data_IF_047777883556
#
_entry.id   IF_047777883556
#
_cell.length_a   1.000
_cell.length_b   1.000
_cell.length_c   1.000
_cell.angle_alpha   90.00
_cell.angle_beta   90.00
_cell.angle_gamma   90.00
#
_symmetry.space_group_name_H-M   'P 1'
#
loop_
_entity.id
_entity.type
_entity.pdbx_description
1 polymer ?
#
# COMPACT_ATOMS: atom_id res chain seq x y z
N UNK A 1 -28.94 -75.30 -10.97
CA UNK A 1 -28.95 -74.28 -9.89
C UNK A 1 -27.74 -73.45 -10.42
N UNK A 2 -27.17 -72.64 -10.98
CA UNK A 2 -26.32 -71.74 -10.94
C UNK A 2 -25.99 -70.78 -10.65
N UNK A 3 -24.60 -70.60 -9.62
CA UNK A 3 -24.12 -69.37 -8.41
C UNK A 3 -23.63 -68.33 -9.43
N UNK A 4 -24.22 -67.26 -9.47
CA UNK A 4 -23.73 -66.26 -9.81
C UNK A 4 -22.50 -65.15 -9.20
N UNK A 5 -20.97 -65.08 -10.39
CA UNK A 5 -20.36 -64.51 -9.51
C UNK A 5 -20.26 -63.10 -9.69
N UNK A 6 -19.96 -62.69 -8.17
CA UNK A 6 -19.73 -61.19 -7.98
C UNK A 6 -18.66 -60.81 -8.63
N UNK A 7 -18.41 -59.81 -9.43
CA UNK A 7 -17.16 -58.90 -9.56
C UNK A 7 -17.31 -57.92 -9.00
N UNK A 8 -16.24 -58.07 -8.38
CA UNK A 8 -15.60 -56.55 -7.31
C UNK A 8 -14.91 -55.52 -8.38
N UNK A 9 -15.59 -54.93 -8.89
CA UNK A 9 -15.25 -53.58 -9.26
C UNK A 9 -14.06 -52.54 -8.30
N UNK A 10 -12.81 -52.58 -7.91
CA UNK A 10 -11.96 -51.62 -7.71
C UNK A 10 -11.82 -50.60 -8.19
N UNK A 11 -12.59 -49.42 -7.90
CA UNK A 11 -12.73 -48.33 -8.30
C UNK A 11 -11.14 -47.59 -7.39
N UNK A 12 -9.86 -47.71 -8.61
CA UNK A 12 -8.74 -46.90 -8.41
C UNK A 12 -8.99 -45.28 -8.30
N UNK A 13 -9.21 -44.83 -6.33
CA UNK A 13 -8.79 -43.58 -6.58
C UNK A 13 -7.65 -43.18 -7.13
N UNK A 14 -6.83 -42.55 -8.37
CA UNK A 14 -6.07 -42.11 -8.56
C UNK A 14 -6.07 -40.32 -7.72
N UNK A 15 -5.09 -40.71 -6.98
CA UNK A 15 -5.01 -39.19 -5.67
C UNK A 15 -4.39 -38.54 -6.76
N UNK A 16 -4.67 -37.63 -7.83
CA UNK A 16 -4.40 -36.34 -8.61
C UNK A 16 -3.59 -35.48 -7.45
N UNK A 17 -2.22 -35.95 -7.10
CA UNK A 17 -1.35 -34.94 -6.33
C UNK A 17 -1.01 -33.62 -7.75
N UNK A 18 -2.25 -32.37 -6.91
CA UNK A 18 -1.53 -31.14 -7.88
C UNK A 18 -0.48 -30.89 -7.08
N UNK A 19 0.49 -30.55 -8.37
CA UNK A 19 1.82 -29.89 -8.11
C UNK A 19 1.61 -28.88 -7.28
N UNK A 20 2.20 -28.76 -6.05
CA UNK A 20 2.70 -27.87 -5.74
C UNK A 20 3.46 -27.04 -6.57
N UNK A 21 3.01 -25.40 -6.29
CA UNK A 21 3.44 -24.51 -7.55
C UNK A 21 4.70 -24.17 -6.76
N UNK A 22 6.03 -24.64 -6.76
CA UNK A 22 7.47 -24.47 -6.39
C UNK A 22 7.68 -23.64 -7.96
N UNK A 23 6.95 -22.26 -7.83
CA UNK A 23 7.33 -21.16 -8.43
C UNK A 23 8.99 -20.63 -8.01
N UNK A 24 10.03 -20.43 -8.53
CA UNK A 24 10.89 -19.87 -7.89
C UNK A 24 11.07 -18.68 -6.88
N UNK A 25 12.33 -18.03 -5.97
CA UNK A 25 11.58 -17.32 -5.43
C UNK A 25 12.54 -15.95 -5.44
N UNK A 26 11.41 -15.00 -5.38
CA UNK A 26 12.06 -13.67 -5.57
C UNK A 26 13.35 -13.84 -5.64
N UNK A 27 14.38 -12.70 -6.81
CA UNK A 27 15.56 -12.34 -6.08
C UNK A 27 16.16 -11.30 -5.64
N UNK A 28 16.72 -10.48 -4.74
CA UNK A 28 16.87 -9.33 -4.49
C UNK A 28 18.06 -8.87 -4.65
N UNK A 29 18.56 -8.34 -6.04
CA UNK A 29 19.73 -7.95 -6.99
C UNK A 29 20.12 -7.07 -6.49
N UNK A 30 19.30 -5.87 -5.89
CA UNK A 30 19.96 -4.17 -4.98
C UNK A 30 19.52 -3.82 -4.46
N UNK A 31 19.73 -2.85 -3.48
CA UNK A 31 19.23 -2.24 -2.29
C UNK A 31 20.09 -0.59 -2.18
N UNK A 32 19.60 0.47 -2.32
CA UNK A 32 20.17 1.63 -1.81
C UNK A 32 19.78 2.36 -1.28
N UNK A 33 20.22 3.04 -0.56
CA UNK A 33 20.01 3.98 0.40
C UNK A 33 20.23 5.53 -0.77
N UNK A 34 18.57 5.96 -1.09
CA UNK A 34 18.41 6.70 -1.95
C UNK A 34 18.04 8.49 -1.21
N UNK A 35 17.53 8.52 0.23
CA UNK A 35 17.72 9.58 0.46
C UNK A 35 18.19 9.56 2.25
N UNK A 36 18.84 10.15 2.51
CA UNK A 36 18.42 10.48 4.31
C UNK A 36 18.96 11.96 4.64
N UNK A 37 18.50 12.80 4.25
CA UNK A 37 18.59 14.36 4.62
C UNK A 37 18.00 14.62 5.29
N UNK A 38 17.03 14.53 6.11
CA UNK A 38 16.14 14.44 6.83
C UNK A 38 15.94 13.56 8.35
N UNK A 39 16.06 14.42 9.41
CA UNK A 39 15.88 13.88 10.59
C UNK A 39 15.01 12.46 10.66
N UNK A 40 13.95 12.53 10.61
CA UNK A 40 13.25 11.19 9.99
C UNK A 40 12.68 11.18 8.82
N UNK A 41 12.92 10.06 7.75
CA UNK A 41 12.54 10.29 7.00
C UNK A 41 11.87 8.98 6.80
N UNK A 42 10.30 8.60 6.24
CA UNK A 42 9.02 7.56 6.69
C UNK A 42 8.06 7.64 5.43
N UNK A 43 7.71 6.55 5.25
CA UNK A 43 6.04 6.43 4.90
C UNK A 43 6.21 6.31 2.93
N UNK A 44 7.33 6.16 2.69
CA UNK A 44 7.53 6.27 1.10
C UNK A 44 6.66 6.00 0.55
N UNK A 45 6.45 6.35 -0.87
CA UNK A 45 5.49 5.94 -2.15
C UNK A 45 6.57 5.76 -3.28
N UNK A 46 6.22 5.38 -4.60
CA UNK A 46 7.00 4.89 -5.91
C UNK A 46 6.09 5.12 -6.93
N UNK A 47 6.35 6.29 -8.00
CA UNK A 47 5.80 6.23 -9.57
C UNK A 47 6.36 6.21 -10.21
N UNK A 48 5.86 5.55 -11.31
CA UNK A 48 7.34 6.31 -12.89
C UNK A 48 6.41 7.05 -13.43
N UNK A 49 6.35 8.31 -14.18
CA UNK A 49 6.09 9.25 -14.89
C UNK A 49 6.92 10.30 -15.04
N UNK A 50 6.21 10.58 -16.72
CA UNK A 50 7.51 10.85 -17.60
C UNK A 50 8.82 10.60 -17.68
N UNK A 51 8.82 9.40 -17.89
CA UNK A 51 10.21 8.19 -18.42
C UNK A 51 11.16 8.81 -16.72
N UNK A 52 11.17 9.72 -15.22
CA UNK A 52 11.18 9.62 -14.33
C UNK A 52 10.40 8.52 -13.19
N UNK A 53 11.45 8.18 -12.63
CA UNK A 53 11.43 7.57 -11.17
C UNK A 53 10.99 8.62 -9.64
N UNK A 54 9.45 8.84 -9.29
CA UNK A 54 9.17 9.62 -8.41
C UNK A 54 9.25 9.20 -7.23
N UNK A 55 9.74 9.49 -6.12
CA UNK A 55 9.93 8.94 -4.56
C UNK A 55 9.17 10.03 -4.00
N UNK A 56 8.38 10.00 -3.03
CA UNK A 56 8.11 10.51 -1.76
C UNK A 56 7.68 10.02 -0.42
N UNK A 57 8.67 10.71 0.31
CA UNK A 57 8.26 10.54 2.00
C UNK A 57 8.18 11.68 2.57
N UNK A 58 7.67 11.71 3.94
CA UNK A 58 7.72 12.68 5.39
C UNK A 58 9.57 12.49 5.13
N UNK A 59 9.30 14.44 5.77
CA UNK A 59 10.54 15.10 6.92
C UNK A 59 10.20 15.25 7.71
N UNK A 60 10.64 15.07 8.92
CA UNK A 60 10.46 15.10 10.44
C UNK A 60 11.37 14.98 11.49
N UNK A 61 11.39 16.18 12.50
CA UNK A 61 12.02 15.72 13.18
C UNK A 61 12.00 14.22 13.95
N UNK A 62 11.00 13.25 14.19
CA UNK A 62 10.24 12.29 14.40
C UNK A 62 9.69 11.17 13.64
N UNK A 63 9.05 10.00 14.28
CA UNK A 63 8.11 9.67 13.79
C UNK A 63 6.73 9.90 14.38
N UNK A 64 6.88 9.82 15.72
CA UNK A 64 5.56 10.73 16.10
C UNK A 64 4.95 12.37 15.53
N UNK A 65 3.93 12.48 17.08
CA UNK A 65 3.86 14.37 16.71
C UNK A 65 5.05 15.30 16.39
N UNK A 66 5.01 15.65 15.58
CA UNK A 66 5.65 16.70 14.84
C UNK A 66 5.87 17.14 13.33
N UNK A 67 5.48 18.99 13.16
CA UNK A 67 5.17 18.94 12.16
C UNK A 67 5.75 18.52 10.37
N UNK A 68 5.56 17.56 10.24
CA UNK A 68 6.61 17.06 8.71
C UNK A 68 6.39 17.50 7.79
N UNK A 69 7.08 17.40 6.54
CA UNK A 69 6.91 18.04 5.34
C UNK A 69 7.00 16.89 4.48
N UNK A 70 6.19 17.23 2.74
CA UNK A 70 6.45 16.01 1.79
C UNK A 70 7.60 16.35 1.11
N UNK A 71 8.39 15.96 1.27
CA UNK A 71 9.93 15.29 0.32
C UNK A 71 9.08 14.34 -1.22
N UNK A 72 9.59 15.18 -2.48
CA UNK A 72 9.32 14.34 -3.72
C UNK A 72 10.89 14.71 -4.05
N UNK A 73 11.50 13.40 -4.59
CA UNK A 73 12.87 13.37 -4.69
C UNK A 73 12.55 12.26 -6.23
N UNK A 74 13.55 12.87 -7.38
CA UNK A 74 13.43 11.99 -8.88
C UNK A 74 14.47 11.76 -9.53
N UNK A 75 14.27 10.55 -10.00
CA UNK A 75 15.60 10.29 -10.76
C UNK A 75 15.30 9.50 -11.94
N UNK A 76 16.23 10.12 -13.08
CA UNK A 76 15.98 9.25 -14.81
C UNK A 76 16.01 7.69 -14.77
N UNK A 77 17.20 7.38 -13.46
CA UNK A 77 18.05 5.76 -14.05
C UNK A 77 17.68 5.29 -12.57
N UNK A 78 17.19 5.73 -11.69
CA UNK A 78 16.97 5.27 -10.29
C UNK A 78 17.86 5.01 -9.20
N UNK A 79 19.24 5.60 -9.72
CA UNK A 79 20.76 5.62 -9.35
C UNK A 79 20.66 6.98 -8.86
N UNK A 80 20.87 8.44 -9.72
CA UNK A 80 21.19 8.93 -9.17
C UNK A 80 19.89 10.33 -8.29
N UNK A 81 19.83 10.56 -7.58
CA UNK A 81 18.21 11.54 -7.02
C UNK A 81 18.59 12.85 -6.72
N UNK A 82 17.76 13.82 -7.20
CA UNK A 82 17.10 14.80 -6.93
C UNK A 82 16.42 15.73 -5.96
N UNK A 83 16.31 16.37 -5.16
CA UNK A 83 15.58 16.53 -4.30
C UNK A 83 14.45 16.98 -5.35
N UNK A 84 12.99 17.01 -6.16
CA UNK A 84 12.51 17.62 -7.00
C UNK A 84 11.63 18.72 -6.10
N UNK A 85 10.94 18.81 -5.01
CA UNK A 85 10.06 19.52 -4.36
C UNK A 85 10.27 19.52 -2.58
N UNK A 86 9.63 20.18 -1.82
CA UNK A 86 9.74 19.90 -0.58
C UNK A 86 8.21 21.26 -0.56
N UNK A 87 6.85 19.73 0.06
CA UNK A 87 5.48 20.15 -0.07
C UNK A 87 5.12 20.43 1.47
N UNK A 88 4.86 21.31 2.08
CA UNK A 88 4.53 22.08 3.88
C UNK A 88 2.92 22.80 3.55
N UNK A 89 2.39 22.72 4.77
CA UNK A 89 1.33 23.40 5.11
C UNK A 89 1.41 23.74 6.73
N UNK A 90 1.85 25.13 6.81
CA UNK A 90 2.11 25.78 8.19
C UNK A 90 0.92 25.39 9.07
N UNK A 91 1.70 24.76 10.08
CA UNK A 91 0.66 24.46 11.37
C UNK A 91 -0.01 23.31 11.19
N UNK A 92 0.71 22.43 9.88
CA UNK A 92 -0.03 20.77 9.79
C UNK A 92 1.45 19.81 9.60
N UNK A 93 1.36 18.39 10.21
CA UNK A 93 2.34 17.28 9.58
C UNK A 93 1.54 16.74 8.54
N UNK A 94 1.89 16.75 7.52
CA UNK A 94 2.20 16.01 6.41
C UNK A 94 2.34 14.89 6.67
N UNK A 95 1.77 14.13 6.32
CA UNK A 95 2.11 12.41 6.79
C UNK A 95 1.89 11.48 5.45
N UNK A 96 2.44 10.79 5.70
CA UNK A 96 2.12 9.17 4.60
C UNK A 96 1.82 9.83 2.84
N UNK A 97 2.65 9.81 2.33
CA UNK A 97 2.34 10.43 1.20
C UNK A 97 2.54 9.08 0.43
N UNK A 98 1.15 9.19 -0.17
CA UNK A 98 0.68 8.34 -1.89
C UNK A 98 0.59 8.56 -3.37
N UNK A 99 1.64 8.39 -3.80
CA UNK A 99 1.66 8.79 -5.00
C UNK A 99 0.77 7.99 -6.00
N UNK A 100 -0.15 8.82 -7.32
CA UNK A 100 -0.80 8.02 -8.11
C UNK A 100 -0.89 8.72 -8.86
N UNK A 101 -0.69 8.03 -10.57
CA UNK A 101 -0.91 9.14 -11.86
C UNK A 101 -2.32 8.99 -12.38
N UNK A 102 -2.88 10.10 -12.22
CA UNK A 102 -4.55 10.56 -12.89
C UNK A 102 -4.23 10.01 -14.16
N UNK A 103 -5.35 10.06 -14.49
CA UNK A 103 -6.24 9.01 -16.02
C UNK A 103 -5.71 10.28 -17.16
N UNK A 104 -5.36 11.60 -16.85
CA UNK A 104 -5.06 12.70 -17.53
C UNK A 104 -3.65 13.06 -17.67
N UNK A 105 -2.54 12.26 -17.06
CA UNK A 105 -1.34 12.67 -17.00
C UNK A 105 -1.04 13.10 -15.83
N UNK A 106 -1.87 13.87 -15.21
CA UNK A 106 -0.72 14.75 -13.81
C UNK A 106 -0.31 13.24 -12.82
N UNK A 107 -0.14 13.97 -11.85
CA UNK A 107 -0.03 13.08 -10.76
C UNK A 107 -0.53 13.77 -9.90
N UNK A 108 -0.95 12.71 -8.81
CA UNK A 108 -1.81 13.00 -7.80
C UNK A 108 -1.06 12.56 -6.52
N UNK A 109 -1.19 13.34 -4.87
CA UNK A 109 -0.41 13.11 -3.85
C UNK A 109 -1.71 13.34 -2.90
N UNK A 110 -1.68 12.12 -2.39
CA UNK A 110 -2.93 11.64 -1.32
C UNK A 110 -1.89 11.74 -0.08
N UNK A 111 -2.19 13.40 0.92
CA UNK A 111 -1.15 12.69 2.63
C UNK A 111 -2.58 12.74 3.53
N UNK A 112 -2.06 12.70 4.96
CA UNK A 112 -2.50 13.06 6.17
C UNK A 112 -2.16 14.33 6.16
N UNK A 113 -3.16 15.10 6.82
CA UNK A 113 -2.64 16.27 7.32
C UNK A 113 -3.18 16.24 8.77
N UNK A 114 -1.91 16.03 9.99
CA UNK A 114 -1.95 15.97 11.51
C UNK A 114 -2.30 17.65 12.16
N UNK A 115 -2.94 17.95 13.03
CA UNK A 115 -2.97 19.27 13.60
C UNK A 115 -2.09 19.04 14.83
N UNK A 116 -1.60 20.03 15.61
CA UNK A 116 -1.33 19.31 17.37
C UNK A 116 -1.84 20.60 17.83
N UNK A 117 -2.98 20.91 18.20
CA UNK A 117 -3.77 21.52 19.17
C UNK A 117 -3.16 21.42 20.35
N UNK A 118 -3.17 21.98 21.70
CA UNK A 118 -3.28 21.93 22.93
C UNK A 118 -5.07 20.94 23.46
N UNK A 119 -5.23 20.26 22.77
CA UNK A 119 -6.20 19.76 23.08
C UNK A 119 -5.39 17.57 23.22
N UNK A 120 -6.30 17.04 24.05
CA UNK A 120 -5.64 16.00 24.32
C UNK A 120 -5.59 15.01 23.00
N UNK A 121 -5.80 15.38 21.77
CA UNK A 121 -6.83 14.76 20.73
C UNK A 121 -5.82 15.05 19.69
N UNK A 122 -5.64 16.65 19.43
CA UNK A 122 -5.78 16.91 18.07
C UNK A 122 -6.50 16.58 16.71
N UNK A 123 -6.42 16.69 15.84
CA UNK A 123 -7.54 16.45 15.06
C UNK A 123 -6.27 16.27 13.51
N UNK A 124 -7.29 15.38 12.63
CA UNK A 124 -6.35 15.10 11.13
C UNK A 124 -7.59 15.34 9.88
N UNK A 125 -6.97 15.57 9.35
CA UNK A 125 -7.87 15.36 7.60
C UNK A 125 -7.27 15.25 6.59
N UNK A 126 -7.39 14.16 5.62
CA UNK A 126 -6.42 13.94 4.54
C UNK A 126 -6.39 15.50 3.67
N UNK A 127 -5.23 15.28 2.98
CA UNK A 127 -4.93 16.41 2.14
C UNK A 127 -4.14 15.80 0.49
N UNK A 128 -4.59 16.44 -0.59
CA UNK A 128 -3.82 16.42 -1.67
C UNK A 128 -3.34 17.63 -2.20
N UNK A 129 -2.66 16.99 -3.44
CA UNK A 129 -1.56 18.40 -4.10
C UNK A 129 -0.98 17.64 -5.32
N UNK A 130 -1.43 17.87 -6.74
CA UNK A 130 -1.29 17.86 -8.03
C UNK A 130 0.16 18.56 -8.43
N UNK A 131 0.47 17.66 -9.58
CA UNK A 131 1.63 18.20 -10.14
C UNK A 131 1.39 17.88 -11.86
N UNK A 132 1.91 18.48 -12.39
CA UNK A 132 1.87 18.06 -14.29
C UNK A 132 3.20 17.31 -14.38
N UNK A 133 4.54 17.93 -13.47
CA UNK A 133 5.26 17.07 -14.25
C UNK A 133 6.57 16.73 -12.89
N UNK A 134 5.67 16.70 -11.67
CA UNK A 134 6.44 16.35 -10.38
C UNK A 134 7.07 17.21 -9.32
N UNK A 135 7.64 18.25 -9.89
CA UNK A 135 8.39 20.06 -9.82
C UNK A 135 7.29 20.86 -8.89
N UNK A 136 6.37 20.87 -9.87
CA UNK A 136 5.70 22.08 -9.07
C UNK A 136 4.09 21.86 -8.71
N UNK A 137 3.97 21.83 -7.60
CA UNK A 137 2.84 21.30 -6.68
C UNK A 137 1.64 22.84 -6.26
N UNK A 138 0.81 21.74 -6.40
CA UNK A 138 -0.66 22.78 -5.65
C UNK A 138 -0.36 23.04 -4.21
N UNK A 139 -0.95 24.09 -3.32
CA UNK A 139 -1.19 23.87 -2.44
C UNK A 139 -1.74 22.99 -1.88
N UNK A 140 -1.51 21.92 -0.61
CA UNK A 140 -2.92 21.32 -0.07
C UNK A 140 -3.73 21.71 0.40
N UNK A 141 -4.68 20.97 -0.01
CA UNK A 141 -6.05 21.20 -0.51
C UNK A 141 -6.75 20.05 0.91
N UNK A 142 -7.67 20.67 1.36
CA UNK A 142 -8.20 19.80 2.86
C UNK A 142 -9.05 18.86 1.71
N UNK A 143 -9.62 17.57 2.55
CA UNK A 143 -10.47 16.54 2.01
C UNK A 143 -11.11 15.89 3.03
N UNK A 144 -12.17 15.71 2.56
CA UNK A 144 -13.16 15.13 3.56
C UNK A 144 -13.36 15.94 5.20
N UNK A 145 -14.26 14.94 5.76
CA UNK A 145 -14.49 15.50 7.18
C UNK A 145 -13.48 15.60 7.94
N UNK A 146 -12.75 16.16 9.07
CA UNK A 146 -12.20 15.67 10.84
C UNK A 146 -11.99 13.94 11.00
N UNK A 147 -10.99 13.75 11.63
CA UNK A 147 -10.51 12.39 11.60
C UNK A 147 -10.46 11.74 10.54
N UNK A 148 -10.80 11.37 9.29
CA UNK A 148 -10.85 10.87 8.30
C UNK A 148 -9.09 10.92 7.91
N UNK A 149 -8.68 9.47 7.25
CA UNK A 149 -7.16 9.60 6.85
C UNK A 149 -6.89 8.41 5.65
N UNK A 150 -7.55 9.32 4.52
CA UNK A 150 -7.69 8.48 3.04
C UNK A 150 -6.21 8.31 2.58
N UNK A 151 -5.82 6.90 2.39
CA UNK A 151 -4.87 5.73 2.16
C UNK A 151 -4.19 6.31 1.24
N UNK A 152 -4.27 5.57 0.30
CA UNK A 152 -3.48 5.38 -1.48
C UNK A 152 -4.72 5.17 -2.50
N UNK A 153 -4.89 5.93 -3.51
CA UNK A 153 -5.60 6.29 -4.69
C UNK A 153 -5.12 5.13 -5.52
N UNK A 154 -5.95 4.31 -5.86
CA UNK A 154 -6.20 3.67 -7.30
C UNK A 154 -6.91 4.17 -8.35
N UNK A 155 -6.85 4.49 -9.93
CA UNK A 155 -7.26 4.29 -10.42
C UNK A 155 -8.15 3.49 -11.44
N UNK A 156 -9.35 3.56 -11.48
CA UNK A 156 -10.15 2.35 -12.47
C UNK A 156 -11.06 3.21 -13.64
N UNK A 157 -11.10 3.17 -14.57
CA UNK A 157 -12.28 3.77 -15.69
C UNK A 157 -12.66 4.89 -15.13
N UNK A 158 -11.39 5.86 -15.16
CA UNK A 158 -11.95 7.57 -15.13
C UNK A 158 -11.94 7.86 -13.58
N UNK A 159 -12.11 7.05 -12.68
CA UNK A 159 -12.35 7.08 -11.22
C UNK A 159 -11.47 6.56 -10.36
N UNK A 160 -11.15 7.27 -9.12
CA UNK A 160 -9.96 7.43 -7.98
C UNK A 160 -11.02 7.01 -6.91
N UNK A 161 -10.64 5.80 -6.34
CA UNK A 161 -10.68 4.96 -5.30
C UNK A 161 -9.83 4.74 -4.10
N UNK A 162 -10.42 4.85 -2.94
CA UNK A 162 -9.38 4.71 -1.58
C UNK A 162 -10.28 4.66 -0.42
N UNK A 163 -9.50 3.76 0.29
CA UNK A 163 -10.10 3.89 1.70
C UNK A 163 -9.63 4.76 3.25
N UNK A 164 -10.92 5.12 3.43
CA UNK A 164 -10.15 6.02 4.89
C UNK A 164 -10.60 5.22 5.96
N UNK A 165 -9.42 5.21 7.13
CA UNK A 165 -9.73 5.15 8.30
C UNK A 165 -9.91 5.79 9.02
N UNK A 166 -11.27 5.98 9.61
CA UNK A 166 -11.56 6.70 10.82
C UNK A 166 -11.18 6.09 12.25
N UNK A 167 -11.01 7.38 13.03
CA UNK A 167 -10.61 7.17 14.31
C UNK A 167 -10.36 7.40 15.47
N UNK A 168 -11.86 8.37 15.62
CA UNK A 168 -12.79 8.73 16.99
C UNK A 168 -13.83 8.27 16.65
N UNK A 169 -14.48 8.46 17.52
CA UNK A 169 -15.61 8.00 17.81
C UNK A 169 -16.11 6.58 18.64
N UNK A 170 -18.05 6.43 18.96
CA UNK A 170 -17.97 5.48 19.17
C UNK A 170 -18.12 4.13 18.56
N UNK A 171 -17.19 3.89 17.62
CA UNK A 171 -17.37 2.85 16.82
C UNK A 171 -16.04 3.12 15.61
N UNK A 172 -14.14 3.12 16.44
CA UNK A 172 -13.13 3.73 16.03
C UNK A 172 -12.22 2.92 15.03
N UNK A 173 -11.69 2.92 14.35
CA UNK A 173 -10.82 2.50 13.26
C UNK A 173 -11.74 1.48 11.92
N UNK A 174 -12.98 2.28 11.41
CA UNK A 174 -13.61 1.62 10.54
C UNK A 174 -13.02 1.81 9.35
N UNK A 175 -12.82 1.27 8.44
CA UNK A 175 -12.65 1.41 6.96
C UNK A 175 -13.61 2.23 6.36
N UNK A 176 -13.87 2.93 5.25
CA UNK A 176 -14.17 3.64 4.72
C UNK A 176 -14.44 3.95 3.03
N UNK A 177 -14.92 2.93 2.21
CA UNK A 177 -14.70 2.84 0.15
C UNK A 177 -15.29 4.15 0.23
N UNK A 178 -14.43 5.09 -0.72
CA UNK A 178 -15.03 6.58 -1.24
C UNK A 178 -14.12 6.12 -2.83
N UNK A 179 -15.20 6.48 -3.69
CA UNK A 179 -14.81 7.28 -5.27
C UNK A 179 -14.98 8.39 -5.01
N UNK A 180 -13.86 9.17 -6.00
CA UNK A 180 -13.67 10.70 -7.01
C UNK A 180 -13.68 10.32 -8.50
N UNK A 181 -14.19 11.36 -8.97
CA UNK A 181 -13.69 11.71 -10.46
C UNK A 181 -12.46 12.41 -10.92
N UNK A 182 -11.79 13.43 -9.68
CA UNK A 182 -11.23 14.66 -9.83
C UNK A 182 -10.24 14.35 -8.65
N UNK A 183 -10.23 13.48 -7.67
CA UNK A 183 -9.73 13.42 -6.48
C UNK A 183 -10.02 14.77 -5.61
N UNK A 184 -10.17 15.56 -5.33
CA UNK A 184 -11.18 16.34 -4.77
C UNK A 184 -12.57 16.32 -3.75
N UNK A 185 -13.38 16.30 -4.65
CA UNK A 185 -15.04 15.73 -4.17
C UNK A 185 -15.19 13.98 -4.09
N UNK A 186 -15.45 13.21 -2.77
CA UNK A 186 -15.36 12.22 -2.71
C UNK A 186 -17.25 11.60 -2.42
N UNK A 187 -16.83 10.76 -3.49
CA UNK A 187 -18.63 10.13 -2.40
C UNK A 187 -17.80 9.07 -1.84
N UNK A 188 -18.99 8.76 -0.82
CA UNK A 188 -18.72 7.91 0.05
C UNK A 188 -19.95 6.25 -0.75
N UNK A 189 -18.94 5.04 -0.60
CA UNK A 189 -19.68 3.84 -0.99
C UNK A 189 -20.07 2.98 -0.16
N UNK A 190 -19.24 2.32 0.77
CA UNK A 190 -19.95 1.61 1.99
C UNK A 190 -18.18 1.43 3.23
N UNK A 191 -19.05 0.69 3.77
CA UNK A 191 -17.94 0.97 5.08
C UNK A 191 -17.47 -0.88 5.01
N UNK A 192 -16.16 -0.71 5.53
CA UNK A 192 -15.59 -2.07 5.95
C UNK A 192 -15.71 -2.72 7.09
N UNK A 193 -16.86 -3.52 7.12
CA UNK A 193 -17.11 -4.24 8.62
C UNK A 193 -16.64 -5.41 8.24
N UNK A 194 -15.14 -5.76 8.71
CA UNK A 194 -14.53 -7.05 9.11
C UNK A 194 -14.98 -8.12 9.91
N UNK A 195 -15.26 -9.07 9.42
CA UNK A 195 -15.77 -10.19 10.09
C UNK A 195 -15.54 -10.64 11.87
N UNK A 196 -16.64 -10.95 12.86
CA UNK A 196 -16.61 -10.46 13.94
C UNK A 196 -16.67 -9.28 14.40
N UNK A 197 -17.38 -8.02 13.84
CA UNK A 197 -17.72 -7.04 14.33
C UNK A 197 -16.05 -6.27 15.13
N UNK A 198 -14.99 -6.98 13.84
CA UNK A 198 -13.86 -6.17 14.23
C UNK A 198 -13.21 -5.32 14.09
N UNK A 199 -13.12 -3.99 14.83
CA UNK A 199 -13.25 -2.46 14.43
C UNK A 199 -11.74 -2.16 14.50
N UNK A 200 -10.80 -2.33 13.42
CA UNK A 200 -9.65 -2.62 13.26
C UNK A 200 -8.48 -2.27 11.90
N UNK A 201 -10.05 -1.67 11.05
CA UNK A 201 -9.12 -1.50 9.60
C UNK A 201 -8.79 0.12 9.68
N UNK A 202 -7.71 -0.21 8.75
CA UNK A 202 -6.75 1.29 8.58
C UNK A 202 -5.93 1.16 7.45
N UNK A 203 -4.97 1.34 6.89
CA UNK A 203 -4.02 1.38 5.87
C UNK A 203 -4.32 0.14 5.38
N UNK A 204 -5.15 0.48 4.25
CA UNK A 204 -5.46 -0.39 3.12
C UNK A 204 -5.52 0.29 1.78
N UNK A 205 -4.59 -0.84 0.84
CA UNK A 205 -4.24 -0.82 -0.42
C UNK A 205 -5.63 -1.68 -1.28
N UNK A 206 -6.12 -0.71 -2.65
CA UNK A 206 -6.71 -1.27 -3.69
C UNK A 206 -6.20 -1.53 -4.94
N UNK A 207 -6.73 -3.17 -5.44
CA UNK A 207 -6.62 -2.87 -6.71
C UNK A 207 -7.08 -3.58 -7.73
N UNK A 208 -7.93 -3.38 -8.65
CA UNK A 208 -8.84 -3.66 -9.71
C UNK A 208 -8.32 -4.59 -10.33
N UNK A 209 -8.89 -5.91 -10.48
CA UNK A 209 -8.52 -7.35 -11.50
C UNK A 209 -9.23 -6.64 -12.77
N UNK A 210 -9.27 -7.32 -13.86
CA UNK A 210 -8.85 -7.44 -15.53
C UNK A 210 -11.05 -7.69 -15.54
N UNK A 211 -11.44 -8.46 -14.50
CA UNK A 211 -12.68 -8.82 -14.45
C UNK A 211 -13.49 -8.10 -13.74
N UNK A 212 -13.19 -6.62 -13.06
CA UNK A 212 -13.78 -6.01 -12.26
C UNK A 212 -13.71 -6.33 -11.26
N UNK A 213 -13.35 -7.20 -10.35
CA UNK A 213 -13.21 -7.33 -9.06
C UNK A 213 -12.08 -6.47 -8.00
N UNK A 214 -12.51 -6.04 -7.14
CA UNK A 214 -11.84 -5.15 -6.25
C UNK A 214 -11.33 -5.69 -5.32
N UNK A 215 -10.24 -5.66 -4.79
CA UNK A 215 -9.24 -6.64 -4.19
C UNK A 215 -8.81 -5.18 -2.73
N UNK A 216 -8.56 -5.69 -1.50
CA UNK A 216 -8.39 -4.67 -0.97
C UNK A 216 -7.00 -6.05 0.16
N UNK A 217 -6.23 -4.61 0.22
CA UNK A 217 -5.14 -5.60 1.74
C UNK A 217 -5.25 -4.94 2.53
N UNK A 218 -5.68 -4.54 4.17
CA UNK A 218 -5.78 -4.36 4.76
C UNK A 218 -5.48 -4.51 6.16
N UNK A 219 -4.59 -3.52 6.67
CA UNK A 219 -3.86 -3.72 8.35
C UNK A 219 -5.10 -3.59 9.35
N UNK A 220 -5.08 -4.23 9.74
CA UNK A 220 -3.54 -5.68 10.62
C UNK A 220 -3.58 -6.83 9.60
N UNK A 221 -4.40 -7.43 9.38
CA UNK A 221 -4.47 -8.65 8.66
C UNK A 221 -5.68 -9.41 7.97
N UNK A 222 -6.26 -8.42 7.05
CA UNK A 222 -7.01 -8.70 6.12
C UNK A 222 -6.84 -8.35 5.11
N UNK A 223 -7.70 -9.43 3.99
CA UNK A 223 -7.67 -9.65 2.74
C UNK A 223 -8.91 -9.61 2.49
N UNK A 224 -9.81 -8.47 1.60
CA UNK A 224 -10.69 -8.37 0.97
C UNK A 224 -11.22 -8.38 -0.75
N UNK A 225 -12.45 -9.24 -1.32
CA UNK A 225 -12.59 -8.64 -2.23
C UNK A 225 -14.25 -8.39 -2.59
N UNK A 226 -14.67 -7.83 -3.57
CA UNK A 226 -15.29 -7.16 -3.67
C UNK A 226 -15.57 -7.09 -5.26
N UNK A 227 -17.74 -7.23 -5.63
CA UNK A 227 -17.66 -6.87 -6.91
C UNK A 227 -18.73 -5.48 -7.34
N UNK A 228 -18.82 -5.02 -8.32
CA UNK A 228 -19.56 -3.84 -8.38
C UNK A 228 -21.20 -4.44 -8.27
N UNK A 229 -21.30 -3.84 -7.09
CA UNK A 229 -21.19 -1.98 -6.92
C UNK A 229 -20.27 -1.95 -5.98
N UNK A 230 -19.62 -2.72 -5.60
CA UNK A 230 -18.77 -2.44 -4.17
C UNK A 230 -19.21 -2.25 -2.88
N UNK A 231 -20.43 -2.62 -2.44
CA UNK A 231 -21.27 -2.60 -1.26
C UNK A 231 -20.90 -3.65 -0.30
N UNK A 232 -20.84 -4.70 -1.13
CA UNK A 232 -20.73 -6.14 -0.09
C UNK A 232 -19.79 -6.86 -0.35
N UNK A 233 -18.59 -7.30 0.95
CA UNK A 233 -16.88 -7.71 0.87
C UNK A 233 -17.03 -8.94 1.75
N UNK A 234 -16.10 -9.75 0.95
CA UNK A 234 -15.81 -11.06 1.55
C UNK A 234 -14.56 -10.80 1.94
N UNK A 235 -14.00 -11.19 3.25
CA UNK A 235 -13.16 -10.75 3.97
C UNK A 235 -12.55 -12.25 4.29
N UNK A 236 -10.79 -12.40 3.99
CA UNK A 236 -9.96 -13.42 4.52
C UNK A 236 -9.18 -12.64 5.78
N UNK A 237 -8.99 -13.81 6.29
CA UNK A 237 -8.05 -13.54 7.59
C UNK A 237 -6.44 -14.05 7.18
N UNK A 238 -5.49 -13.04 7.29
CA UNK A 238 -4.17 -13.43 7.34
C UNK A 238 -3.67 -13.69 8.18
N UNK A 239 -2.71 -14.89 8.41
CA UNK A 239 -1.73 -15.39 9.53
C UNK A 239 -0.82 -14.26 10.18
N UNK A 240 -0.62 -12.98 9.95
CA UNK A 240 -0.07 -12.05 10.68
C UNK A 240 -0.51 -10.85 10.85
N UNK A 241 0.09 -10.02 11.31
CA UNK A 241 0.00 -8.49 10.95
C UNK A 241 0.72 -8.08 9.72
N UNK A 242 0.44 -6.91 9.20
CA UNK A 242 0.86 -6.01 8.32
C UNK A 242 0.38 -4.60 8.64
N UNK A 243 2.13 -3.75 8.27
CA UNK A 243 2.11 -2.71 8.69
C UNK A 243 2.28 -1.54 6.91
N UNK A 244 1.73 -0.72 6.98
CA UNK A 244 1.86 0.07 5.39
C UNK A 244 1.86 -0.59 4.30
N UNK A 245 0.89 -1.54 4.23
CA UNK A 245 0.79 -2.59 3.14
C UNK A 245 0.79 -2.06 1.58
N UNK A 246 1.00 -2.14 0.71
CA UNK A 246 1.03 -1.96 -1.00
C UNK A 246 1.11 -3.73 -1.51
N UNK A 247 0.18 -3.18 -2.57
CA UNK A 247 0.41 -4.79 -3.44
C UNK A 247 0.22 -4.31 -4.62
N UNK A 248 0.68 -4.82 -5.99
CA UNK A 248 1.02 -4.98 -7.25
C UNK A 248 0.17 -6.15 -8.00
N UNK A 249 -0.65 -5.89 -9.14
CA UNK A 249 -0.31 -7.00 -10.10
C UNK A 249 0.76 -6.95 -11.20
N UNK A 250 1.39 -8.16 -11.52
CA UNK A 250 2.49 -8.35 -12.82
C UNK A 250 1.20 -8.09 -13.79
N UNK A 251 2.18 -8.05 -14.82
CA UNK A 251 1.77 -8.69 -16.62
C UNK A 251 1.16 -9.99 -16.46
N UNK A 252 1.78 -10.92 -15.84
CA UNK A 252 1.62 -12.65 -15.92
C UNK A 252 0.86 -12.60 -14.75
N UNK A 253 -0.06 -11.60 -14.16
CA UNK A 253 -1.13 -11.54 -13.65
C UNK A 253 -1.26 -12.10 -12.15
N UNK A 254 -0.09 -12.27 -11.55
CA UNK A 254 0.59 -12.82 -10.13
C UNK A 254 0.21 -10.97 -9.09
N UNK A 255 -0.27 -11.46 -7.95
CA UNK A 255 -0.34 -10.34 -6.80
C UNK A 255 0.75 -10.51 -6.05
N UNK A 256 1.58 -9.51 -5.87
CA UNK A 256 2.89 -9.35 -5.08
C UNK A 256 2.61 -8.41 -3.88
N UNK A 257 2.77 -8.66 -2.67
CA UNK A 257 2.26 -7.81 -1.63
C UNK A 257 3.69 -7.40 -0.78
N UNK A 258 3.80 -6.10 -0.71
CA UNK A 258 4.91 -5.51 0.56
C UNK A 258 4.33 -4.84 1.84
N UNK A 259 4.51 -5.48 2.85
CA UNK A 259 4.51 -4.59 4.09
C UNK A 259 5.28 -5.03 5.27
N UNK A 260 5.48 -4.07 6.65
CA UNK A 260 5.95 -4.41 7.88
C UNK A 260 5.23 -5.59 7.86
N UNK A 261 6.10 -6.92 8.10
CA UNK A 261 6.00 -7.84 8.81
C UNK A 261 6.03 -7.92 10.29
N UNK A 262 5.39 -8.49 11.62
CA UNK A 262 5.52 -8.25 12.89
C UNK A 262 5.56 -9.24 13.58
N UNK A 263 6.90 -10.36 13.34
CA UNK A 263 7.47 -10.85 14.20
C UNK A 263 8.31 -10.88 14.94
N UNK A 264 9.53 -11.57 15.35
CA UNK A 264 10.22 -11.90 16.21
C UNK A 264 10.96 -10.64 16.37
N UNK A 265 11.48 -10.38 14.32
CA UNK A 265 12.33 -8.69 14.24
C UNK A 265 10.94 -8.03 13.36
N UNK A 266 10.93 -6.60 13.62
CA UNK A 266 10.19 -5.88 12.57
C UNK A 266 11.01 -5.36 11.58
N UNK A 267 10.44 -6.52 9.96
CA UNK A 267 10.88 -5.88 9.11
C UNK A 267 9.91 -6.02 7.81
N UNK A 268 10.41 -5.09 6.79
CA UNK A 268 10.20 -4.91 5.43
C UNK A 268 10.24 -6.63 4.81
N UNK A 269 9.08 -6.80 4.31
CA UNK A 269 9.26 -8.46 3.40
C UNK A 269 8.24 -8.23 1.92
N UNK A 270 8.83 -8.47 0.88
CA UNK A 270 7.72 -8.98 -0.15
C UNK A 270 7.17 -10.54 0.20
N UNK A 271 5.51 -10.42 0.02
CA UNK A 271 5.25 -11.28 -0.20
C UNK A 271 4.53 -12.03 -1.73
N UNK A 272 4.04 -13.45 -1.57
CA UNK A 272 3.23 -13.82 -2.54
C UNK A 272 1.65 -13.71 -1.69
N UNK A 273 1.01 -13.56 -2.66
CA UNK A 273 -0.09 -12.82 -2.21
C UNK A 273 -1.22 -13.34 -3.55
N UNK A 274 -2.39 -14.06 -2.73
CA UNK A 274 -3.22 -14.79 -3.62
C UNK A 274 -5.13 -13.51 -2.90
N UNK A 275 -5.90 -13.94 -3.02
CA UNK A 275 -7.66 -13.35 -2.87
C UNK A 275 -7.54 -13.96 -1.21
N UNK A 276 -7.04 -15.14 -0.61
CA UNK A 276 -7.03 -15.87 0.54
C UNK A 276 -5.82 -15.76 0.87
N UNK A 277 -5.07 -15.80 0.35
CA UNK A 277 -3.25 -16.02 0.75
C UNK A 277 -2.43 -14.80 1.15
N UNK A 278 -1.78 -14.81 2.17
CA UNK A 278 -0.55 -13.97 2.17
C UNK A 278 0.99 -14.87 2.74
N UNK A 279 1.81 -14.96 1.86
CA UNK A 279 2.73 -15.38 2.24
C UNK A 279 4.53 -14.85 2.08
N UNK A 280 4.98 -14.37 3.40
CA UNK A 280 6.49 -13.83 2.99
C UNK A 280 7.30 -14.56 2.84
N UNK A 281 7.69 -14.22 1.34
CA UNK A 281 9.14 -15.45 0.92
C UNK A 281 10.25 -14.98 0.53
N UNK A 282 10.61 -13.14 0.94
CA UNK A 282 11.68 -11.97 0.53
C UNK A 282 11.29 -11.20 1.72
N UNK A 283 12.52 -11.18 2.70
CA UNK A 283 12.84 -10.12 3.67
C UNK A 283 14.07 -8.81 3.04
N UNK A 284 13.49 -7.84 3.36
CA UNK A 284 14.56 -6.89 2.79
C UNK A 284 15.41 -6.04 3.59
N UNK A 285 16.62 -5.96 3.49
CA UNK A 285 17.32 -5.16 4.40
C UNK A 285 16.89 -4.53 5.44
N UNK A 286 16.68 -4.13 6.62
CA UNK A 286 15.11 -3.42 7.34
C UNK A 286 15.36 -3.89 9.06
N UNK A 287 14.72 -2.65 9.93
CA UNK A 287 14.47 -3.16 10.71
C UNK A 287 14.41 -1.56 11.46
N UNK A 288 13.91 -1.73 13.44
CA UNK A 288 13.08 -0.46 13.68
C UNK A 288 12.25 0.04 13.11
N UNK A 289 11.86 1.33 12.99
CA UNK A 289 10.87 1.82 11.95
C UNK A 289 11.50 1.76 10.90
N UNK A 290 10.45 1.27 10.14
CA UNK A 290 10.24 0.24 8.69
C UNK A 290 9.46 0.18 7.53
N UNK A 291 9.84 0.11 6.60
CA UNK A 291 8.61 -0.96 5.64
C UNK A 291 7.58 0.75 4.45
N UNK A 292 6.07 0.41 4.52
CA UNK A 292 5.66 1.78 3.71
C UNK A 292 6.08 1.63 2.25
N UNK A 293 5.84 0.76 1.35
CA UNK A 293 6.55 -0.08 0.49
C UNK A 293 5.65 1.16 -0.68
N UNK A 294 6.56 1.83 -1.95
CA UNK A 294 5.85 1.75 -2.95
C UNK A 294 6.61 0.83 -4.00
N UNK A 295 5.60 0.32 -5.05
CA UNK A 295 5.67 -0.12 -5.94
C UNK A 295 5.49 -0.38 -6.98
N UNK A 296 6.57 -0.53 -8.31
CA UNK A 296 6.24 -0.64 -9.59
C UNK A 296 7.07 -1.23 -10.41
N UNK A 297 6.40 -2.01 -11.42
CA UNK A 297 6.80 -3.24 -12.24
C UNK A 297 7.54 -2.46 -13.02
N UNK A 298 8.73 -2.48 -13.73
CA UNK A 298 9.24 -1.92 -14.80
C UNK A 298 10.38 -2.71 -15.42
N UNK A 299 10.90 -3.07 -16.86
CA UNK A 299 11.61 -3.64 -17.57
C UNK A 299 11.84 -5.06 -16.89
N UNK A 300 10.89 -5.74 -16.74
CA UNK A 300 11.05 -7.40 -16.02
C UNK A 300 11.30 -7.41 -14.15
N UNK A 301 11.35 -6.01 -14.00
CA UNK A 301 11.60 -5.91 -12.20
C UNK A 301 10.70 -5.36 -11.61
N UNK A 302 10.98 -5.56 -10.33
CA UNK A 302 10.09 -5.09 -9.42
C UNK A 302 11.09 -4.07 -8.88
N UNK A 303 10.14 -2.89 -8.54
CA UNK A 303 11.20 -1.83 -8.31
C UNK A 303 10.21 -1.28 -7.18
N UNK A 304 11.05 -1.38 -5.71
CA UNK A 304 10.19 -1.21 -4.37
C UNK A 304 11.00 -0.04 -3.60
N UNK A 305 10.23 1.10 -3.41
CA UNK A 305 10.72 1.92 -2.46
C UNK A 305 9.98 1.44 -1.07
N UNK A 306 11.08 1.82 -0.33
CA UNK A 306 10.57 1.24 1.34
C UNK A 306 11.35 2.26 2.52
N UNK A 307 10.86 2.71 3.59
CA UNK A 307 12.12 3.18 4.69
C UNK A 307 12.58 2.38 6.06
N UNK A 308 13.36 2.79 6.28
CA UNK A 308 14.29 1.64 7.68
C UNK A 308 15.49 2.44 8.38
N UNK A 309 15.19 2.41 9.33
CA UNK A 309 16.03 2.51 10.65
C UNK A 309 17.21 1.84 11.13
N UNK A 310 17.08 1.01 9.87
CA UNK A 310 18.66 -0.27 10.49
C UNK A 310 19.58 0.17 10.48
N UNK A 311 20.25 1.23 9.87
CA UNK A 311 21.39 1.75 9.95
C UNK A 311 21.52 3.33 10.77
N UNK A 312 20.65 3.09 12.14
CA UNK A 312 20.47 4.64 12.69
C UNK A 312 19.39 5.34 12.68
N UNK A 313 19.68 6.07 11.57
CA UNK A 313 18.30 6.83 11.02
C UNK A 313 17.27 6.41 10.15
N UNK A 314 16.16 6.76 10.49
CA UNK A 314 14.98 6.71 9.01
C UNK A 314 15.48 7.12 7.93
N UNK A 315 15.77 6.37 7.12
CA UNK A 315 16.40 6.77 5.51
C UNK A 315 15.06 6.12 4.53
N UNK A 316 15.25 6.84 3.77
CA UNK A 316 14.76 6.19 2.36
C UNK A 316 15.41 4.61 1.48
N UNK A 317 15.09 3.61 1.03
CA UNK A 317 15.75 2.80 0.03
C UNK A 317 15.12 2.45 -1.00
N UNK A 318 15.83 1.91 -2.01
CA UNK A 318 14.79 1.47 -3.09
C UNK A 318 15.58 -0.11 -3.17
N UNK A 319 15.25 -1.00 -3.61
CA UNK A 319 15.37 -2.16 -4.65
C UNK A 319 14.89 -2.41 -5.53
N UNK A 320 15.71 -2.81 -6.10
CA UNK A 320 15.27 -4.10 -7.43
C UNK A 320 15.57 -5.64 -6.98
N UNK A 321 14.29 -5.85 -7.52
CA UNK A 321 13.45 -7.38 -6.99
C UNK A 321 13.61 -8.21 -8.56
N UNK A 322 14.30 -9.00 -9.07
CA UNK A 322 13.52 -9.96 -9.97
C UNK A 322 12.73 -10.87 -9.27
N UNK A 323 11.62 -11.20 -10.34
CA UNK A 323 10.67 -11.77 -10.19
C UNK A 323 10.97 -13.29 -11.01
N UNK A 324 9.94 -14.45 -10.60
CA UNK A 324 10.01 -16.03 -10.94
C UNK A 324 9.51 -15.52 -12.14
#
# INVERSE_FOLDING_TARGET
>A
MFRPLTLLAVIGFSLTVSPELTAADPQLLSVKKIWDAGKHNAFTDLARHHNCWWVTFREAEKHGKSNGKVRVIVSADGENWDSAALISQRGVDLRDPKLSVMPDGRLMLIMGGSIYDTSKYGTRSPRVSFSKDGRQWTEPAKLLAEDHWLWRVTWHKGQAWSVSKLGEGSDPRRGMLYRSSDGLDWEWITEFRLPNNTWNASETTLRFMPDGELIALTRPHWIGTSRPPYKEWSWTKIGENVGGPNFIRLPNGQLWAAARQYGKKRVTVLARMARDAYQPVLTLPSGGDNSYPGMVWHDGLLWMSYYSSHEGKASIYLAQIKMP
#
